data_IF_190973488514
#
_entry.id   IF_190973488514
#
_cell.length_a   1.000
_cell.length_b   1.000
_cell.length_c   1.000
_cell.angle_alpha   90.00
_cell.angle_beta   90.00
_cell.angle_gamma   90.00
#
_symmetry.space_group_name_H-M   'P 1'
#
loop_
_entity.id
_entity.type
_entity.pdbx_description
1 polymer ?
#
# COMPACT_ATOMS: atom_id res chain seq x y z
N UNK A 1 33.02 12.88 -39.35
CA UNK A 1 32.03 12.10 -40.34
C UNK A 1 30.93 12.36 -40.52
N UNK A 2 30.18 11.92 -41.94
CA UNK A 2 29.84 12.61 -42.69
C UNK A 2 28.01 12.44 -42.37
N UNK A 3 27.07 13.66 -42.69
CA UNK A 3 25.68 13.74 -42.24
C UNK A 3 25.16 12.71 -42.05
N UNK A 4 25.07 11.82 -42.66
CA UNK A 4 24.48 10.63 -43.15
C UNK A 4 24.79 9.58 -41.65
N UNK A 5 26.00 9.48 -41.34
CA UNK A 5 26.25 8.43 -40.37
C UNK A 5 25.85 8.72 -38.93
N UNK A 6 25.69 10.57 -38.54
CA UNK A 6 24.64 10.82 -37.51
C UNK A 6 22.81 10.88 -37.83
N UNK A 7 22.59 10.57 -38.86
CA UNK A 7 20.94 10.33 -38.92
C UNK A 7 20.66 8.69 -38.37
N UNK A 8 21.55 7.36 -39.43
CA UNK A 8 21.60 6.28 -38.95
C UNK A 8 22.06 5.97 -37.62
N UNK A 9 22.34 6.81 -36.96
CA UNK A 9 22.92 6.58 -35.45
C UNK A 9 21.88 7.11 -34.09
N UNK A 10 21.27 7.62 -34.72
CA UNK A 10 19.85 8.59 -34.18
C UNK A 10 18.50 7.78 -34.46
N UNK A 11 18.94 7.16 -35.38
CA UNK A 11 17.43 6.22 -36.03
C UNK A 11 17.79 4.84 -35.11
N UNK A 12 19.15 3.88 -35.03
CA UNK A 12 19.32 2.98 -34.23
C UNK A 12 19.46 3.28 -32.69
N UNK A 13 19.34 4.53 -31.95
CA UNK A 13 19.39 4.90 -30.69
C UNK A 13 17.67 4.68 -30.66
N UNK A 14 16.96 5.70 -31.21
CA UNK A 14 15.27 5.29 -31.17
C UNK A 14 14.68 3.99 -31.61
N UNK A 15 15.23 3.36 -32.59
CA UNK A 15 14.84 1.97 -32.54
C UNK A 15 15.22 0.67 -31.62
N UNK A 16 16.45 1.76 -30.76
CA UNK A 16 16.38 0.47 -29.65
C UNK A 16 15.81 0.89 -28.48
N UNK A 17 16.01 2.01 -28.14
CA UNK A 17 14.65 2.80 -27.47
C UNK A 17 13.27 2.18 -27.30
N UNK A 18 12.64 2.18 -28.59
CA UNK A 18 11.80 1.76 -28.90
C UNK A 18 11.50 0.27 -28.58
N UNK A 19 12.27 -0.94 -28.90
CA UNK A 19 12.92 -2.47 -28.75
C UNK A 19 12.50 -2.52 -26.73
N UNK A 20 13.41 -1.74 -26.23
CA UNK A 20 13.65 -1.91 -25.08
C UNK A 20 12.42 -1.38 -24.39
N UNK A 21 11.57 -0.39 -24.67
CA UNK A 21 10.34 -0.32 -24.18
C UNK A 21 9.24 -1.08 -24.54
N UNK A 22 9.32 -1.36 -25.80
CA UNK A 22 8.61 -2.46 -26.40
C UNK A 22 8.62 -3.98 -25.34
N UNK A 23 9.38 -4.14 -25.04
CA UNK A 23 9.68 -5.36 -24.28
C UNK A 23 9.90 -5.31 -22.80
N UNK A 24 9.40 -4.28 -22.24
CA UNK A 24 9.35 -4.13 -20.65
C UNK A 24 7.55 -4.53 -20.62
N UNK A 25 7.00 -3.72 -21.97
CA UNK A 25 5.34 -3.74 -21.86
C UNK A 25 5.44 -5.29 -21.52
N UNK A 26 5.78 -5.97 -22.61
CA UNK A 26 5.78 -7.71 -22.15
C UNK A 26 5.54 -7.78 -20.87
N UNK A 27 6.22 -7.48 -19.75
CA UNK A 27 5.74 -7.81 -18.37
C UNK A 27 4.96 -7.27 -17.75
N UNK A 28 4.00 -6.18 -18.55
CA UNK A 28 2.36 -5.69 -17.86
C UNK A 28 1.51 -5.74 -18.60
N UNK A 29 1.63 -6.59 -20.28
CA UNK A 29 0.75 -6.87 -21.24
C UNK A 29 -0.63 -7.54 -20.57
N UNK A 30 -0.13 -8.46 -19.31
CA UNK A 30 -1.59 -9.36 -18.73
C UNK A 30 -1.83 -9.10 -17.06
N UNK A 31 -1.27 -7.67 -16.88
CA UNK A 31 -1.33 -7.41 -15.89
C UNK A 31 -2.64 -6.65 -15.14
N UNK A 32 -3.29 -5.66 -16.49
CA UNK A 32 -4.53 -4.53 -15.77
C UNK A 32 -5.88 -5.53 -16.04
N UNK A 33 -6.68 -5.86 -14.76
CA UNK A 33 -7.97 -6.49 -14.88
C UNK A 33 -8.83 -5.71 -14.46
N UNK A 34 -9.84 -4.85 -15.56
CA UNK A 34 -10.58 -3.30 -15.19
C UNK A 34 -12.17 -4.49 -15.05
N UNK A 35 -12.47 -5.73 -15.48
CA UNK A 35 -13.81 -6.35 -15.94
C UNK A 35 -14.14 -6.75 -14.50
N UNK A 36 -13.96 -6.36 -13.07
CA UNK A 36 -14.45 -6.51 -12.25
C UNK A 36 -15.45 -5.10 -12.16
N UNK A 37 -14.79 -4.02 -12.00
CA UNK A 37 -15.02 -2.72 -12.42
C UNK A 37 -15.88 -2.49 -13.79
N UNK A 38 -16.16 -3.01 -14.06
CA UNK A 38 -16.94 -2.64 -15.57
C UNK A 38 -18.49 -3.73 -15.26
N UNK A 39 -18.47 -5.07 -14.74
CA UNK A 39 -19.55 -5.78 -14.20
C UNK A 39 -19.86 -5.12 -13.25
N UNK A 40 -19.42 -3.99 -12.04
CA UNK A 40 -20.11 -3.31 -11.35
C UNK A 40 -20.91 -2.53 -11.67
N UNK A 41 -20.11 -1.23 -12.60
CA UNK A 41 -20.81 -0.45 -13.07
C UNK A 41 -22.60 -0.89 -14.08
N UNK A 42 -21.51 -1.79 -14.64
CA UNK A 42 -23.24 -2.51 -15.35
C UNK A 42 -24.31 -3.01 -14.43
N UNK A 43 -24.20 -3.50 -13.28
CA UNK A 43 -24.98 -4.08 -12.36
C UNK A 43 -25.41 -2.61 -11.72
N UNK A 44 -25.02 -1.76 -11.26
CA UNK A 44 -25.12 -0.39 -10.77
C UNK A 44 -26.25 0.10 -11.93
N UNK A 45 -26.42 0.18 -13.19
CA UNK A 45 -27.08 0.70 -14.25
C UNK A 45 -28.57 0.12 -14.39
N UNK A 46 -28.34 -0.65 -13.84
CA UNK A 46 -29.29 -2.17 -14.21
C UNK A 46 -30.30 -1.79 -13.05
N UNK A 47 -29.84 -1.77 -11.49
CA UNK A 47 -30.32 -1.29 -10.52
C UNK A 47 -31.43 0.08 -10.93
N UNK A 48 -30.00 0.76 -11.68
CA UNK A 48 -31.29 2.16 -11.87
C UNK A 48 -32.21 2.45 -12.57
N UNK A 49 -31.74 1.36 -13.63
CA UNK A 49 -32.97 1.48 -15.08
C UNK A 49 -34.32 0.65 -14.11
N UNK A 50 -34.42 0.21 -13.40
CA UNK A 50 -35.45 -0.50 -12.41
C UNK A 50 -35.55 -1.82 -12.80
N UNK A 51 -34.47 -2.43 -13.11
CA UNK A 51 -34.27 -3.66 -13.48
C UNK A 51 -34.30 -4.73 -12.51
N UNK A 52 -35.26 -5.36 -11.77
CA UNK A 52 -35.24 -6.31 -10.95
C UNK A 52 -33.59 -7.06 -11.03
N UNK A 53 -33.16 -7.30 -9.92
CA UNK A 53 -31.70 -7.82 -9.59
C UNK A 53 -32.25 -9.47 -9.25
N UNK A 54 -31.89 -10.25 -9.83
CA UNK A 54 -31.91 -11.48 -9.52
C UNK A 54 -30.63 -12.37 -9.04
N UNK A 55 -30.54 -13.32 -8.74
CA UNK A 55 -29.39 -13.79 -8.52
C UNK A 55 -28.14 -14.20 -8.85
N UNK A 56 -29.24 -14.53 -10.09
CA UNK A 56 -27.20 -15.04 -11.00
C UNK A 56 -26.82 -13.04 -11.69
N UNK A 57 -27.15 -12.41 -11.41
CA UNK A 57 -26.29 -10.58 -11.64
C UNK A 57 -25.55 -10.98 -10.35
N UNK A 58 -26.08 -10.89 -9.31
CA UNK A 58 -25.16 -11.29 -8.20
C UNK A 58 -23.32 -12.12 -8.38
N UNK A 59 -23.92 -13.34 -8.79
CA UNK A 59 -23.35 -14.47 -8.89
C UNK A 59 -21.96 -13.66 -10.03
N UNK A 60 -22.72 -13.19 -11.35
CA UNK A 60 -22.06 -12.99 -12.51
C UNK A 60 -20.48 -11.47 -11.65
N UNK A 61 -21.24 -10.70 -10.97
CA UNK A 61 -20.51 -9.73 -10.40
C UNK A 61 -19.28 -10.31 -9.46
N UNK A 62 -19.51 -11.47 -8.29
CA UNK A 62 -18.87 -11.85 -6.96
C UNK A 62 -18.19 -13.00 -8.28
N UNK A 63 -18.21 -13.24 -9.33
CA UNK A 63 -17.85 -14.59 -10.07
C UNK A 63 -16.31 -14.00 -10.75
N UNK A 64 -16.38 -12.31 -11.02
CA UNK A 64 -15.27 -11.95 -12.06
C UNK A 64 -14.01 -12.35 -10.70
N UNK A 65 -12.82 -12.17 -11.88
CA UNK A 65 -11.86 -12.15 -11.44
C UNK A 65 -11.62 -11.67 -10.04
N UNK A 66 -11.79 -10.39 -10.63
CA UNK A 66 -10.94 -9.32 -8.91
C UNK A 66 -11.71 -9.48 -7.96
N UNK A 67 -12.87 -9.96 -7.91
CA UNK A 67 -13.77 -10.22 -6.77
C UNK A 67 -13.76 -11.70 -6.14
N UNK A 68 -13.54 -12.80 -7.23
CA UNK A 68 -13.15 -13.79 -6.66
C UNK A 68 -11.59 -13.67 -5.87
N UNK A 69 -10.62 -12.95 -5.87
CA UNK A 69 -9.93 -13.02 -5.57
C UNK A 69 -9.80 -12.52 -4.10
N UNK A 70 -10.34 -10.90 -4.29
CA UNK A 70 -10.88 -9.97 -3.55
C UNK A 70 -11.18 -10.95 -1.99
N UNK A 71 -12.13 -11.28 -2.24
CA UNK A 71 -13.33 -11.88 -1.38
C UNK A 71 -12.61 -13.73 -0.45
N UNK A 72 -11.18 -14.15 -1.16
CA UNK A 72 -10.86 -15.37 -0.92
C UNK A 72 -10.47 -15.00 0.60
N UNK A 73 -11.27 -15.03 1.54
CA UNK A 73 -10.75 -14.56 3.31
C UNK A 73 -12.19 -14.81 3.87
N UNK A 74 -11.83 -15.21 5.00
CA UNK A 74 -12.63 -15.33 6.03
C UNK A 74 -14.03 -14.11 6.56
N UNK A 75 -13.52 -12.92 5.64
CA UNK A 75 -15.02 -11.98 5.68
C UNK A 75 -15.62 -12.03 4.58
N UNK A 76 -15.28 -12.87 2.95
CA UNK A 76 -15.95 -12.39 1.94
C UNK A 76 -17.06 -12.48 1.91
N UNK A 77 -17.95 -13.32 2.73
CA UNK A 77 -19.22 -13.41 2.73
C UNK A 77 -20.12 -12.15 3.20
N UNK A 78 -19.43 -11.50 4.19
CA UNK A 78 -19.74 -10.85 4.64
C UNK A 78 -19.57 -9.20 3.93
N UNK A 79 -18.28 -9.10 3.43
CA UNK A 79 -18.17 -7.95 2.14
C UNK A 79 -18.73 -8.54 0.76
N UNK A 80 -19.32 -9.10 0.89
CA UNK A 80 -20.27 -9.53 -0.27
C UNK A 80 -21.80 -9.13 0.20
N UNK A 81 -22.23 -9.05 1.65
CA UNK A 81 -23.53 -8.69 1.68
C UNK A 81 -23.38 -7.29 1.94
N UNK A 82 -22.60 -6.60 2.34
CA UNK A 82 -22.36 -5.18 2.81
C UNK A 82 -21.97 -4.43 0.55
N UNK A 83 -21.67 -5.25 -0.01
CA UNK A 83 -21.44 -4.30 -1.39
C UNK A 83 -22.50 -4.81 -1.79
N UNK A 84 -23.44 -5.73 -1.44
CA UNK A 84 -25.01 -6.33 -1.94
C UNK A 84 -26.05 -4.42 -1.67
N UNK A 85 -25.78 -4.75 -0.63
CA UNK A 85 -26.47 -3.18 0.22
C UNK A 85 -26.49 -2.10 -0.14
N UNK A 86 -24.55 -1.85 -0.27
CA UNK A 86 -24.28 -0.51 -0.56
C UNK A 86 -24.87 -0.48 -2.07
N UNK A 87 -24.33 -1.54 -3.22
CA UNK A 87 -25.03 -1.16 -4.52
C UNK A 87 -26.45 -0.66 -4.35
N UNK A 88 -27.71 -1.58 -3.80
CA UNK A 88 -29.00 -1.10 -3.97
C UNK A 88 -29.22 0.11 -3.12
N UNK A 89 -29.00 0.33 -2.33
CA UNK A 89 -28.76 1.73 -2.01
C UNK A 89 -28.03 3.36 -2.79
N UNK A 90 -27.03 2.80 -3.09
CA UNK A 90 -26.93 3.55 -4.49
C UNK A 90 -27.66 4.62 -5.60
N UNK A 91 -27.62 2.96 -5.89
CA UNK A 91 -28.47 2.73 -7.51
C UNK A 91 -29.93 2.89 -8.04
N UNK A 92 -30.38 2.55 -6.79
CA UNK A 92 -32.06 2.58 -6.70
C UNK A 92 -32.42 3.93 -6.95
N UNK A 93 -33.19 4.21 -7.72
CA UNK A 93 -33.61 5.51 -7.80
C UNK A 93 -34.41 6.47 -6.56
N UNK A 94 -35.19 4.65 -6.31
CA UNK A 94 -36.00 5.12 -5.12
C UNK A 94 -35.46 5.05 -3.40
N UNK A 95 -34.29 5.02 -3.40
CA UNK A 95 -33.01 5.17 -2.33
C UNK A 95 -32.25 6.31 -2.29
N UNK A 96 -32.48 7.43 -3.25
CA UNK A 96 -31.99 8.66 -3.38
C UNK A 96 -31.39 9.10 -2.42
N UNK A 97 -32.49 9.35 -1.31
CA UNK A 97 -32.65 10.55 -0.20
C UNK A 97 -32.37 9.73 0.92
N UNK A 98 -31.82 8.42 0.95
CA UNK A 98 -31.18 7.71 1.85
C UNK A 98 -29.43 7.54 1.77
N UNK A 99 -29.79 7.56 0.90
CA UNK A 99 -27.95 7.78 0.01
C UNK A 99 -27.70 9.15 0.27
N UNK A 100 -28.16 9.81 0.02
CA UNK A 100 -27.62 11.39 0.46
C UNK A 100 -27.66 11.86 1.59
N UNK A 101 -28.91 11.18 2.38
CA UNK A 101 -28.19 11.35 4.04
C UNK A 101 -27.52 10.22 4.57
N UNK A 102 -26.94 9.18 3.92
CA UNK A 102 -25.87 8.22 4.52
C UNK A 102 -24.64 9.46 3.83
N UNK A 103 -23.95 10.23 3.19
CA UNK A 103 -23.10 10.85 2.83
C UNK A 103 -22.69 12.25 4.10
N UNK A 104 -23.90 12.49 4.60
CA UNK A 104 -23.77 13.55 6.06
C UNK A 104 -23.25 13.11 7.20
N UNK A 105 -23.34 11.95 7.17
CA UNK A 105 -22.35 10.97 8.24
C UNK A 105 -21.18 10.83 8.37
N UNK A 106 -20.43 11.42 9.52
CA UNK A 106 -19.27 11.33 9.71
C UNK A 106 -19.12 9.48 9.92
N UNK A 107 -17.94 9.56 8.88
CA UNK A 107 -16.90 8.18 9.39
C UNK A 107 -16.52 7.78 10.36
N UNK A 108 -16.41 6.82 10.48
CA UNK A 108 -15.80 6.80 12.05
C UNK A 108 -14.97 5.39 11.67
N UNK A 109 -13.54 5.37 12.22
CA UNK A 109 -12.55 4.46 12.60
C UNK A 109 -13.36 3.18 12.79
N UNK A 110 -14.46 2.92 13.84
CA UNK A 110 -15.12 1.48 14.06
C UNK A 110 -16.23 1.20 12.88
N UNK A 111 -16.99 2.12 11.61
CA UNK A 111 -17.65 1.61 11.21
C UNK A 111 -17.11 1.84 9.85
N UNK A 112 -16.40 0.58 9.26
CA UNK A 112 -16.42 0.36 8.15
C UNK A 112 -17.49 -0.35 6.81
N UNK A 113 -18.44 -0.36 7.32
CA UNK A 113 -19.66 -0.67 6.83
C UNK A 113 -20.55 0.57 6.14
N UNK A 114 -20.04 1.73 6.83
CA UNK A 114 -20.90 2.41 6.43
C UNK A 114 -19.45 3.68 5.73
N UNK A 115 -18.12 3.48 5.71
CA UNK A 115 -17.20 3.79 4.84
C UNK A 115 -17.32 3.19 3.51
N UNK A 116 -17.73 1.81 3.34
CA UNK A 116 -18.21 0.69 2.16
C UNK A 116 -19.35 1.56 1.44
N UNK A 117 -20.18 1.88 2.31
CA UNK A 117 -21.60 2.50 1.60
C UNK A 117 -21.34 4.19 1.07
N UNK A 118 -20.53 4.71 1.95
CA UNK A 118 -20.42 6.19 1.38
C UNK A 118 -19.83 6.76 0.64
N UNK A 119 -18.51 5.39 0.11
CA UNK A 119 -17.96 4.96 -0.61
C UNK A 119 -18.20 4.88 -2.29
N UNK A 120 -19.33 3.83 -2.42
CA UNK A 120 -20.14 3.35 -3.53
C UNK A 120 -21.60 4.14 -3.87
N UNK A 121 -22.08 5.09 -2.80
CA UNK A 121 -22.68 5.86 -3.00
C UNK A 121 -22.02 7.44 -3.76
N UNK A 122 -20.70 8.18 -3.30
CA UNK A 122 -20.05 8.48 -4.41
C UNK A 122 -19.62 8.28 -5.82
N UNK A 123 -19.24 7.08 -5.53
CA UNK A 123 -18.86 6.42 -7.35
C UNK A 123 -20.36 6.64 -8.09
N UNK A 124 -21.28 5.93 -7.40
CA UNK A 124 -22.73 5.72 -8.28
C UNK A 124 -23.01 7.10 -9.32
N UNK A 125 -22.51 8.51 -7.89
CA UNK A 125 -22.84 10.11 -8.68
C UNK A 125 -21.49 10.34 -10.15
N UNK A 126 -20.83 9.43 -10.12
CA UNK A 126 -19.67 9.86 -10.67
C UNK A 126 -20.01 8.53 -11.75
N UNK A 127 -20.62 8.03 -12.12
CA UNK A 127 -20.88 6.70 -12.86
C UNK A 127 -20.65 6.81 -14.50
N UNK A 128 -20.60 8.31 -15.19
CA UNK A 128 -20.26 8.61 -16.21
C UNK A 128 -18.87 8.88 -16.58
N UNK A 129 -18.33 9.34 -15.81
CA UNK A 129 -17.13 10.02 -15.45
C UNK A 129 -15.93 8.47 -14.79
N UNK A 130 -16.55 7.40 -14.42
CA UNK A 130 -15.96 5.85 -13.45
C UNK A 130 -15.91 5.47 -15.55
N UNK A 131 -17.02 5.07 -15.84
CA UNK A 131 -16.91 4.62 -17.34
C UNK A 131 -16.01 5.18 -18.23
N UNK A 132 -15.71 6.29 -18.29
CA UNK A 132 -14.81 7.35 -18.71
C UNK A 132 -13.41 6.94 -18.52
N UNK A 133 -13.36 7.22 -17.60
CA UNK A 133 -11.65 6.79 -16.94
C UNK A 133 -11.46 5.30 -16.47
N UNK A 134 -12.37 4.10 -16.70
CA UNK A 134 -11.99 2.97 -17.40
C UNK A 134 -11.58 2.68 -18.34
N UNK A 135 -11.99 3.74 -19.64
CA UNK A 135 -11.96 3.66 -20.66
C UNK A 135 -10.48 4.26 -21.52
N UNK A 136 -9.98 5.32 -20.71
CA UNK A 136 -9.53 5.92 -21.21
C UNK A 136 -8.15 6.04 -20.81
N UNK A 137 -7.74 5.35 -19.29
CA UNK A 137 -6.64 5.20 -18.88
C UNK A 137 -5.77 3.84 -19.21
N UNK A 138 -4.56 4.73 -19.86
CA UNK A 138 -3.57 3.56 -19.98
C UNK A 138 -2.85 3.10 -18.46
N UNK A 139 -3.62 2.06 -18.11
CA UNK A 139 -3.11 1.47 -16.87
C UNK A 139 -1.58 0.93 -16.83
N UNK A 140 -1.06 0.41 -18.27
CA UNK A 140 -0.08 -0.24 -18.66
C UNK A 140 1.09 0.80 -18.39
N UNK A 141 0.87 1.82 -18.91
CA UNK A 141 2.31 3.14 -19.12
C UNK A 141 2.08 3.41 -17.24
N UNK A 142 0.73 3.70 -16.68
CA UNK A 142 1.46 3.77 -15.45
C UNK A 142 1.95 3.30 -14.34
N UNK A 143 1.74 1.68 -14.84
CA UNK A 143 2.20 0.66 -13.82
C UNK A 143 3.90 0.85 -14.47
N UNK A 144 4.21 1.24 -15.77
CA UNK A 144 5.31 0.95 -16.10
C UNK A 144 6.57 2.53 -15.44
N UNK A 145 5.45 3.28 -15.31
CA UNK A 145 6.57 4.85 -14.91
C UNK A 145 6.59 4.22 -13.46
N UNK A 146 5.15 3.23 -12.66
CA UNK A 146 5.11 3.41 -11.02
C UNK A 146 6.87 2.42 -10.69
N UNK A 147 6.82 1.55 -11.62
CA UNK A 147 8.30 0.16 -11.36
C UNK A 147 9.09 1.07 -11.74
N UNK A 148 9.78 2.10 -12.85
CA UNK A 148 10.74 2.73 -12.77
C UNK A 148 10.95 4.01 -11.64
N UNK A 149 9.75 4.17 -10.86
CA UNK A 149 10.34 5.31 -9.77
C UNK A 149 10.64 4.26 -8.44
N UNK A 150 9.91 2.75 -8.47
CA UNK A 150 10.00 2.54 -7.04
C UNK A 150 11.25 1.43 -7.05
N UNK A 151 12.14 1.67 -8.84
CA UNK A 151 13.53 1.38 -8.48
C UNK A 151 14.79 2.04 -7.80
N UNK A 152 14.55 3.43 -7.69
CA UNK A 152 15.02 4.59 -7.31
C UNK A 152 15.22 4.45 -5.56
N UNK A 153 14.34 3.67 -5.41
CA UNK A 153 14.18 2.98 -3.83
C UNK A 153 14.55 1.62 -3.33
N UNK A 154 15.55 1.15 -4.25
CA UNK A 154 16.03 0.00 -4.22
C UNK A 154 17.28 -0.44 -4.56
N UNK A 155 17.76 -0.35 -3.87
CA UNK A 155 19.36 -1.07 -4.71
C UNK A 155 19.30 -2.07 -6.29
N UNK A 156 20.35 -2.14 -6.66
CA UNK A 156 20.42 -2.61 -8.18
C UNK A 156 20.06 -4.09 -7.98
N UNK A 157 21.00 -4.85 -6.87
CA UNK A 157 20.72 -6.27 -6.17
C UNK A 157 19.04 -6.79 -6.19
N UNK A 158 18.51 -5.73 -6.03
CA UNK A 158 16.72 -5.84 -5.71
C UNK A 158 15.92 -6.02 -7.26
N UNK A 159 16.40 -5.36 -7.93
CA UNK A 159 15.75 -4.98 -9.18
C UNK A 159 16.46 -5.94 -10.36
N UNK A 160 17.71 -5.99 -10.38
CA UNK A 160 18.33 -6.48 -11.37
C UNK A 160 17.94 -8.29 -11.77
N UNK A 161 17.10 -8.85 -11.02
CA UNK A 161 16.29 -9.98 -11.05
C UNK A 161 15.24 -10.03 -12.00
N UNK A 162 14.62 -8.89 -12.41
CA UNK A 162 13.10 -8.62 -13.13
C UNK A 162 12.16 -9.65 -12.57
N UNK A 163 11.73 -9.07 -11.17
CA UNK A 163 10.66 -9.98 -10.72
C UNK A 163 9.63 -9.70 -11.40
N UNK A 164 8.51 -10.57 -10.94
CA UNK A 164 7.18 -10.75 -11.29
C UNK A 164 6.59 -9.85 -10.82
N UNK A 165 5.95 -8.82 -11.43
CA UNK A 165 5.66 -7.36 -10.51
C UNK A 165 3.53 -7.86 -10.55
N UNK A 166 2.99 -7.72 -9.06
CA UNK A 166 1.84 -7.82 -9.11
C UNK A 166 0.49 -7.80 -10.19
N UNK A 167 -0.14 -8.45 -10.51
CA UNK A 167 -0.92 -7.77 -10.95
C UNK A 167 -2.26 -6.86 -10.78
N UNK A 168 -2.83 -5.89 -11.23
CA UNK A 168 -3.73 -4.62 -11.02
C UNK A 168 -5.21 -5.31 -10.87
N UNK A 169 -5.76 -5.30 -10.38
CA UNK A 169 -7.77 -5.82 -10.25
C UNK A 169 -8.20 -4.12 -9.95
N UNK A 170 -8.87 -3.12 -10.88
CA UNK A 170 -9.82 -2.70 -10.11
C UNK A 170 -11.54 -3.17 -9.87
N UNK A 171 -11.47 -3.01 -8.89
CA UNK A 171 -12.79 -2.83 -8.06
C UNK A 171 -13.13 -1.96 -7.39
N UNK A 172 -14.62 -2.08 -6.83
CA UNK A 172 -15.45 -1.14 -5.92
C UNK A 172 -15.60 -1.76 -4.46
N UNK A 173 -14.89 -1.14 -3.34
CA UNK A 173 -15.32 -1.67 -2.29
C UNK A 173 -15.23 -0.07 -1.68
N UNK A 174 -14.24 -0.07 -0.09
CA UNK A 174 -13.21 0.85 0.55
C UNK A 174 -12.45 1.71 -0.29
N UNK A 175 -12.78 3.29 0.01
CA UNK A 175 -11.51 3.66 -0.92
C UNK A 175 -10.01 3.26 -0.38
N UNK A 176 -9.48 1.91 -0.71
CA UNK A 176 -8.05 1.54 -0.17
C UNK A 176 -7.78 1.12 -1.82
N UNK A 177 -6.20 0.97 -1.55
CA UNK A 177 -5.60 -0.26 -2.29
C UNK A 177 -4.78 -1.17 -1.01
N UNK A 178 -4.87 -2.38 -1.65
CA UNK A 178 -4.60 -3.62 -1.20
C UNK A 178 -3.79 -4.65 -1.82
N UNK A 179 -2.46 -4.99 -0.95
CA UNK A 179 -2.18 -5.71 -1.54
C UNK A 179 -2.20 -7.62 -1.05
N UNK A 180 -2.75 -8.68 -2.00
CA UNK A 180 -2.61 -10.00 -1.67
C UNK A 180 -2.74 -10.48 -2.49
N UNK A 181 -2.27 -11.92 -2.74
CA UNK A 181 -1.48 -13.09 -3.44
C UNK A 181 -1.29 -12.69 -4.44
N UNK A 182 -0.28 -11.86 -4.54
CA UNK A 182 0.96 -11.00 -6.07
C UNK A 182 -0.20 -10.51 -6.50
N UNK A 183 -1.32 -9.62 -5.90
CA UNK A 183 -2.26 -8.83 -6.93
C UNK A 183 -2.36 -7.73 -5.94
N UNK A 184 -2.45 -6.15 -6.71
CA UNK A 184 -3.14 -5.02 -6.17
C UNK A 184 -4.25 -4.77 -6.11
N UNK A 185 -5.68 -4.84 -5.70
CA UNK A 185 -6.90 -4.43 -5.27
C UNK A 185 -6.67 -3.00 -5.33
N UNK A 186 -7.39 -1.81 -6.73
CA UNK A 186 -7.48 -0.94 -6.22
C UNK A 186 -8.71 -0.40 -6.38
N UNK A 187 -9.34 0.37 -5.32
CA UNK A 187 -10.73 0.92 -5.30
C UNK A 187 -10.83 1.70 -6.27
N UNK A 188 -12.27 1.61 -7.58
CA UNK A 188 -12.37 2.47 -8.49
C UNK A 188 -12.68 4.14 -7.93
N UNK A 189 -13.07 4.28 -7.42
CA UNK A 189 -13.76 5.75 -6.82
C UNK A 189 -12.35 6.57 -5.96
N UNK A 190 -11.51 5.99 -5.56
CA UNK A 190 -10.37 6.76 -5.02
C UNK A 190 -9.64 6.47 -6.42
N UNK A 191 -9.24 5.39 -7.43
CA UNK A 191 -8.59 5.62 -8.49
C UNK A 191 -8.81 6.99 -9.59
N UNK A 192 -10.03 7.15 -9.61
CA UNK A 192 -10.95 7.92 -10.36
C UNK A 192 -10.25 8.96 -9.43
N UNK A 193 -10.45 9.48 -9.01
CA UNK A 193 -10.21 10.68 -7.62
C UNK A 193 -8.48 11.20 -7.79
N UNK A 194 -7.89 10.40 -7.85
CA UNK A 194 -6.26 10.33 -8.17
C UNK A 194 -5.93 11.26 -9.48
N UNK A 195 -5.04 11.85 -9.40
CA UNK A 195 -3.84 12.51 -10.57
C UNK A 195 -3.16 11.67 -10.83
N UNK A 196 -2.88 11.25 -11.96
CA UNK A 196 -2.33 10.27 -12.79
C UNK A 196 -0.60 10.03 -12.04
N UNK A 197 0.04 11.45 -11.63
CA UNK A 197 1.45 10.84 -10.98
C UNK A 197 1.05 10.50 -9.89
N UNK A 198 -0.31 10.46 -9.01
CA UNK A 198 -0.49 10.23 -7.59
C UNK A 198 -1.01 8.83 -7.95
N UNK A 199 -1.41 8.09 -9.11
CA UNK A 199 -1.56 6.47 -9.02
C UNK A 199 -0.33 6.31 -9.79
N UNK A 200 0.46 6.64 -10.25
CA UNK A 200 1.97 5.88 -10.23
C UNK A 200 2.73 6.04 -9.35
N UNK A 201 2.23 6.99 -7.81
CA UNK A 201 3.09 7.42 -6.34
C UNK A 201 2.40 6.11 -5.95
N UNK A 202 1.04 5.73 -5.84
CA UNK A 202 0.41 4.33 -5.73
C UNK A 202 1.09 3.24 -5.82
N UNK A 203 0.86 3.04 -7.28
CA UNK A 203 1.91 1.97 -7.78
C UNK A 203 2.81 1.52 -7.26
N UNK A 204 3.71 3.03 -7.50
CA UNK A 204 4.99 2.54 -6.87
C UNK A 204 5.45 2.15 -5.57
N UNK A 205 4.59 2.59 -5.12
CA UNK A 205 4.81 1.85 -3.42
C UNK A 205 4.26 0.87 -3.42
N UNK A 206 3.17 0.20 -3.69
CA UNK A 206 2.53 -1.07 -3.95
C UNK A 206 3.84 -1.73 -4.39
N UNK A 207 4.48 -1.66 -5.10
CA UNK A 207 5.46 -2.35 -6.11
C UNK A 207 6.90 -2.75 -4.96
N UNK A 208 6.77 -1.28 -4.25
CA UNK A 208 8.25 -1.46 -3.45
C UNK A 208 7.97 -2.76 -2.35
N UNK A 209 6.81 -3.05 -1.87
CA UNK A 209 6.26 -3.88 -0.99
C UNK A 209 6.74 -5.58 -1.74
N UNK A 210 6.34 -5.06 -3.03
CA UNK A 210 6.84 -6.38 -4.47
C UNK A 210 7.96 -6.84 -3.82
N UNK A 211 8.87 -6.10 -4.51
CA UNK A 211 10.47 -6.00 -4.32
C UNK A 211 10.88 -6.34 -2.72
N UNK A 212 10.08 -5.88 -1.89
CA UNK A 212 10.92 -6.38 -0.30
C UNK A 212 10.35 -7.61 0.19
N UNK A 213 9.24 -8.03 -0.28
CA UNK A 213 8.84 -9.18 0.33
C UNK A 213 9.92 -10.70 -0.47
N UNK A 214 10.13 -10.22 -1.89
CA UNK A 214 11.02 -11.60 -2.73
C UNK A 214 12.76 -11.79 -1.40
N UNK A 215 13.17 -9.93 -1.20
CA UNK A 215 14.59 -10.31 -0.40
C UNK A 215 13.83 -10.97 1.11
N UNK A 216 12.44 -10.38 1.94
CA UNK A 216 12.94 -10.42 3.02
C UNK A 216 11.36 -11.05 3.27
N UNK A 217 10.79 -12.92 3.28
CA UNK A 217 10.06 -13.47 3.42
C UNK A 217 9.39 -13.64 5.16
N UNK A 218 8.71 -13.58 5.34
CA UNK A 218 7.98 -14.27 6.62
C UNK A 218 8.24 -13.59 8.03
N UNK A 219 7.87 -14.16 8.74
CA UNK A 219 7.83 -13.78 10.17
C UNK A 219 8.92 -13.90 10.62
N UNK A 220 9.42 -13.21 11.39
CA UNK A 220 10.80 -13.49 12.65
C UNK A 220 10.88 -14.68 13.88
N UNK A 221 9.06 -14.34 14.09
CA UNK A 221 8.68 -14.82 15.47
C UNK A 221 9.09 -14.18 16.59
N UNK A 222 9.89 -12.92 16.25
CA UNK A 222 9.84 -11.89 17.28
C UNK A 222 8.78 -10.74 17.02
N UNK A 223 8.40 -10.44 18.28
CA UNK A 223 7.73 -9.27 17.87
C UNK A 223 7.87 -8.19 17.47
N UNK A 224 8.91 -7.66 18.20
CA UNK A 224 10.09 -6.80 18.05
C UNK A 224 10.79 -6.54 17.19
N UNK A 225 11.68 -7.29 16.07
CA UNK A 225 11.87 -7.86 14.54
C UNK A 225 10.09 -7.69 14.45
N UNK A 226 9.43 -8.11 13.74
CA UNK A 226 8.35 -8.33 13.47
C UNK A 226 7.96 -6.46 12.76
N UNK A 227 7.81 -5.19 14.13
CA UNK A 227 7.13 -4.22 14.22
C UNK A 227 8.23 -3.48 13.32
N UNK A 228 9.50 -3.40 13.85
CA UNK A 228 10.59 -2.96 13.00
C UNK A 228 10.10 -3.14 11.36
N UNK A 229 10.53 -4.45 11.21
CA UNK A 229 9.85 -4.96 9.72
C UNK A 229 9.06 -4.22 9.40
N UNK A 230 8.15 -4.17 10.13
CA UNK A 230 6.76 -3.51 9.44
C UNK A 230 6.67 -1.86 9.21
N UNK A 231 7.71 -1.48 10.01
CA UNK A 231 8.15 0.25 10.19
C UNK A 231 9.27 0.37 8.85
N UNK A 232 9.99 -0.71 8.57
CA UNK A 232 11.06 -0.54 7.29
C UNK A 232 9.90 -0.28 5.77
N UNK A 233 9.07 -1.40 6.43
CA UNK A 233 8.30 -2.07 4.64
C UNK A 233 7.65 -0.46 4.60
N UNK A 234 6.74 -0.34 5.36
CA UNK A 234 5.66 0.85 5.37
C UNK A 234 6.54 2.43 4.99
N UNK A 235 7.75 2.59 5.69
CA UNK A 235 8.12 3.99 6.02
C UNK A 235 9.10 3.86 4.76
N UNK A 236 9.56 3.23 3.64
CA UNK A 236 10.48 3.10 2.88
C UNK A 236 9.45 3.52 1.60
N UNK A 237 8.01 2.58 2.05
CA UNK A 237 7.07 3.09 0.61
C UNK A 237 6.56 4.82 0.52
N UNK A 238 5.89 4.63 1.97
CA UNK A 238 6.13 5.99 2.26
C UNK A 238 6.63 7.03 1.62
N UNK A 239 7.83 6.53 1.61
CA UNK A 239 8.73 8.24 0.61
C UNK A 239 8.19 7.78 -0.98
N UNK A 240 7.73 7.42 -1.19
CA UNK A 240 7.36 7.77 -2.25
C UNK A 240 6.33 8.10 -2.77
N UNK A 241 5.15 8.39 -1.77
CA UNK A 241 3.91 8.75 -2.07
C UNK A 241 3.26 9.53 -1.30
N UNK A 242 3.77 9.62 0.05
CA UNK A 242 3.66 10.85 1.18
C UNK A 242 4.62 11.55 1.22
N UNK A 243 4.33 12.58 0.40
CA UNK A 243 5.35 13.69 0.30
C UNK A 243 4.37 14.73 1.56
N UNK A 244 5.51 15.41 2.13
CA UNK A 244 4.81 15.36 3.95
C UNK A 244 3.64 16.17 4.13
N UNK A 245 2.70 15.76 4.30
CA UNK A 245 1.13 16.09 4.98
C UNK A 245 0.00 15.75 4.07
N UNK A 246 -0.02 15.41 2.75
CA UNK A 246 -1.12 15.12 2.08
C UNK A 246 -1.36 13.78 1.74
N UNK A 247 -1.90 13.10 2.90
CA UNK A 247 -2.05 11.64 2.77
C UNK A 247 -4.06 11.71 2.04
N UNK A 248 -3.83 11.64 0.94
CA UNK A 248 -5.38 11.25 0.21
C UNK A 248 -5.85 10.39 0.57
N UNK A 249 -5.60 9.33 0.49
CA UNK A 249 -6.19 8.00 0.96
C UNK A 249 -6.46 8.26 2.84
N UNK A 250 -6.33 8.50 3.56
CA UNK A 250 -6.71 8.94 4.99
C UNK A 250 -8.18 10.16 4.25
N UNK A 251 -8.32 11.06 3.72
CA UNK A 251 -8.60 12.12 3.32
C UNK A 251 -10.37 10.72 2.84
N UNK A 252 -10.29 10.54 1.65
CA UNK A 252 -11.44 9.53 1.86
C UNK A 252 -12.21 8.89 2.62
N UNK A 253 -11.27 8.03 3.65
CA UNK A 253 -11.72 7.74 4.72
C UNK A 253 -12.76 8.95 5.81
N UNK A 254 -12.02 9.96 6.03
CA UNK A 254 -13.12 11.00 6.53
C UNK A 254 -11.68 11.86 7.48
N UNK A 255 -12.18 12.84 7.79
CA UNK A 255 -11.03 13.77 9.10
C UNK A 255 -11.35 12.97 10.26
N UNK A 256 -11.95 11.95 10.94
CA UNK A 256 -11.88 11.49 11.89
C UNK A 256 -10.28 10.58 11.72
N UNK A 257 -10.39 9.93 10.29
CA UNK A 257 -9.66 9.03 9.79
C UNK A 257 -7.63 9.93 9.95
N UNK A 258 -8.20 11.01 8.96
CA UNK A 258 -6.70 12.14 8.73
C UNK A 258 -6.47 12.37 9.96
N UNK A 259 -7.23 12.78 11.10
CA UNK A 259 -7.03 12.91 12.95
C UNK A 259 -5.91 12.27 13.29
N UNK A 260 -6.65 10.94 13.24
CA UNK A 260 -5.83 9.93 13.98
C UNK A 260 -4.62 9.23 13.43
N UNK A 261 -4.39 9.51 12.28
CA UNK A 261 -3.31 9.27 11.47
C UNK A 261 -2.29 10.16 11.85
N UNK A 262 -2.69 11.78 11.77
CA UNK A 262 -1.84 12.49 12.03
C UNK A 262 -1.02 12.58 13.71
N UNK A 263 -1.88 12.68 14.14
CA UNK A 263 -1.80 12.13 15.95
C UNK A 263 -0.78 10.82 15.64
N UNK A 264 -0.96 10.42 15.41
CA UNK A 264 -0.16 8.47 15.80
C UNK A 264 1.28 9.38 15.01
N UNK A 265 1.64 10.29 13.64
CA UNK A 265 2.52 10.89 13.15
C UNK A 265 3.48 11.53 14.22
N UNK A 266 2.55 11.99 14.56
CA UNK A 266 3.25 13.42 15.36
C UNK A 266 4.01 12.76 16.96
N UNK A 267 3.18 11.25 17.45
CA UNK A 267 3.63 10.50 18.32
C UNK A 267 4.32 9.51 18.29
N UNK A 268 5.01 9.53 17.53
CA UNK A 268 6.18 8.13 16.57
C UNK A 268 7.10 8.10 17.57
N UNK A 269 7.84 9.09 18.13
CA UNK A 269 9.04 9.42 19.05
C UNK A 269 8.32 8.51 20.17
N UNK A 270 6.95 8.91 21.29
CA UNK A 270 6.34 8.11 22.31
C UNK A 270 6.23 6.40 21.98
N UNK A 271 5.76 6.71 20.75
CA UNK A 271 4.96 5.29 20.27
C UNK A 271 6.68 4.41 20.22
N UNK A 272 7.58 4.61 19.59
CA UNK A 272 9.57 4.42 19.75
C UNK A 272 9.65 4.14 21.06
N UNK A 273 9.40 5.34 22.24
CA UNK A 273 10.05 4.69 23.79
C UNK A 273 8.83 3.92 24.38
N UNK A 274 7.81 4.05 24.02
CA UNK A 274 6.73 2.59 24.53
C UNK A 274 7.45 1.07 24.12
N UNK A 275 7.14 0.81 22.94
CA UNK A 275 8.32 -0.02 22.09
C UNK A 275 9.45 -0.64 22.98
N UNK A 276 10.49 0.39 23.17
CA UNK A 276 11.43 0.73 23.75
C UNK A 276 11.81 -0.16 25.15
N UNK A 277 10.94 0.77 26.01
CA UNK A 277 10.32 0.11 27.10
C UNK A 277 9.80 -1.44 27.44
N UNK A 278 9.21 -1.46 26.37
CA UNK A 278 8.18 -2.98 26.34
C UNK A 278 9.27 -3.95 26.30
N UNK A 279 11.05 -3.90 25.31
CA UNK A 279 11.89 -4.79 25.23
C UNK A 279 12.62 -5.03 26.77
N UNK A 280 12.84 -3.80 27.45
CA UNK A 280 12.95 -4.27 28.64
C UNK A 280 11.97 -5.16 29.72
N UNK A 281 10.85 -5.09 29.73
CA UNK A 281 9.70 -6.13 30.42
C UNK A 281 9.35 -7.37 30.07
N UNK A 282 9.99 -7.12 28.50
CA UNK A 282 9.59 -8.14 27.58
C UNK A 282 9.97 -9.92 28.38
N UNK A 283 9.40 -10.79 28.62
CA UNK A 283 9.47 -12.20 29.03
C UNK A 283 9.10 -13.03 27.95
N UNK A 284 10.40 -13.79 26.84
CA UNK A 284 9.77 -14.46 25.62
C UNK A 284 8.69 -16.04 26.36
N UNK A 285 8.63 -15.80 27.32
CA UNK A 285 7.41 -17.19 27.50
C UNK A 285 5.81 -16.38 27.87
N UNK A 286 5.88 -15.19 27.60
CA UNK A 286 4.39 -14.15 27.20
C UNK A 286 3.98 -14.07 25.82
N UNK A 287 4.87 -14.51 25.01
CA UNK A 287 4.79 -15.13 23.51
C UNK A 287 3.68 -15.91 23.12
N UNK A 288 2.39 -15.88 22.80
CA UNK A 288 1.84 -17.09 22.20
C UNK A 288 2.28 -16.89 20.13
N UNK A 289 2.70 -17.75 19.71
CA UNK A 289 2.61 -17.79 18.60
C UNK A 289 3.82 -16.92 17.83
N UNK A 290 5.06 -16.37 18.73
CA UNK A 290 5.76 -15.32 18.12
C UNK A 290 5.17 -14.00 18.23
N UNK A 291 4.21 -13.52 18.49
CA UNK A 291 3.19 -12.27 19.21
C UNK A 291 3.29 -12.15 20.17
N UNK A 292 3.65 -10.65 20.75
CA UNK A 292 3.46 -10.04 21.71
C UNK A 292 2.65 -8.82 22.32
N UNK A 293 1.71 -8.84 22.31
CA UNK A 293 0.25 -8.25 21.95
C UNK A 293 0.24 -6.64 22.14
N UNK A 294 1.48 -6.53 23.39
CA UNK A 294 1.70 -5.30 24.14
C UNK A 294 2.50 -4.47 23.32
N UNK A 295 3.03 -5.23 22.07
CA UNK A 295 4.04 -4.59 20.63
C UNK A 295 3.33 -4.33 19.38
N UNK A 296 1.88 -4.95 19.36
CA UNK A 296 1.47 -5.49 18.24
C UNK A 296 0.48 -4.37 18.50
N UNK A 297 0.00 -3.66 19.87
CA UNK A 297 -1.42 -2.91 19.61
C UNK A 297 -0.85 -1.02 19.78
N UNK A 298 0.68 -1.09 19.49
CA UNK A 298 1.19 -0.26 19.15
C UNK A 298 1.85 -0.20 17.77
N UNK A 299 1.36 -1.12 16.90
CA UNK A 299 1.69 -0.60 15.36
C UNK A 299 0.32 -0.59 14.90
N UNK A 300 -0.03 0.73 15.06
CA UNK A 300 -1.27 1.45 14.44
C UNK A 300 -0.90 1.92 13.12
N UNK A 301 -2.07 1.84 12.44
CA UNK A 301 -2.50 2.09 10.52
C UNK A 301 -1.57 1.43 10.03
N UNK A 302 -0.69 -0.06 10.13
CA UNK A 302 -0.02 -1.13 9.65
C UNK A 302 1.11 -0.60 9.96
N UNK A 303 1.81 0.48 11.02
CA UNK A 303 3.48 0.58 10.92
C UNK A 303 3.37 2.14 9.88
N UNK A 304 2.48 2.34 8.75
CA UNK A 304 2.55 3.70 8.37
C UNK A 304 3.38 5.11 9.24
N UNK A 305 2.78 5.29 10.36
CA UNK A 305 3.15 6.70 10.86
C UNK A 305 4.24 6.79 11.62
N UNK A 306 4.75 5.32 12.11
CA UNK A 306 5.84 5.48 12.56
C UNK A 306 7.46 5.20 11.60
N UNK A 307 6.64 4.14 10.90
CA UNK A 307 8.09 3.55 9.16
C UNK A 307 7.95 5.12 8.67
N UNK A 308 7.12 6.04 8.29
CA UNK A 308 7.08 7.48 7.62
C UNK A 308 7.99 8.02 8.22
N UNK A 309 7.38 8.40 9.79
CA UNK A 309 8.26 9.25 10.73
C UNK A 309 9.91 8.53 10.47
N UNK A 310 10.25 7.52 10.86
CA UNK A 310 11.91 7.00 10.89
C UNK A 310 12.83 7.30 9.44
N UNK A 311 12.25 7.18 8.53
CA UNK A 311 12.37 6.88 7.33
C UNK A 311 12.43 8.32 6.88
N UNK A 312 11.76 9.07 6.88
CA UNK A 312 11.99 11.10 6.84
C UNK A 312 13.14 11.21 7.70
N UNK A 313 13.36 11.05 8.91
CA UNK A 313 14.24 11.37 9.53
C UNK A 313 15.89 10.87 8.89
N UNK A 314 15.68 9.71 8.83
CA UNK A 314 16.74 9.18 7.75
C UNK A 314 17.22 9.92 6.66
N UNK A 315 16.30 9.97 5.69
CA UNK A 315 16.27 11.17 4.80
C UNK A 315 17.04 11.73 5.07
N UNK A 316 16.08 12.73 5.73
CA UNK A 316 16.14 14.16 6.11
C UNK A 316 17.79 14.78 6.29
N UNK A 317 18.22 13.65 7.36
CA UNK A 317 19.49 13.23 7.86
C UNK A 317 20.85 12.93 6.39
N UNK A 318 20.54 12.81 5.55
CA UNK A 318 21.40 12.39 4.44
C UNK A 318 21.62 10.81 4.27
N UNK A 319 20.99 9.99 5.14
CA UNK A 319 21.23 8.96 4.84
C UNK A 319 20.53 7.67 4.33
N UNK A 320 19.64 8.43 2.98
CA UNK A 320 18.97 7.76 2.15
C UNK A 320 19.56 6.56 1.42
N UNK A 321 20.70 6.88 0.96
CA UNK A 321 21.52 5.42 0.21
C UNK A 321 22.02 4.76 1.07
N UNK A 322 21.98 4.43 2.59
CA UNK A 322 22.19 3.65 3.31
C UNK A 322 20.92 2.96 3.71
N UNK A 323 19.82 3.70 3.73
CA UNK A 323 18.57 3.29 3.77
C UNK A 323 18.52 2.33 2.62
N UNK A 324 18.48 2.62 1.35
CA UNK A 324 18.09 2.03 0.36
C UNK A 324 19.11 0.68 -0.33
N UNK A 325 20.25 0.90 0.21
CA UNK A 325 20.99 -0.18 0.20
C UNK A 325 20.77 -1.43 1.42
N UNK A 326 20.28 -1.06 2.41
CA UNK A 326 19.38 -2.24 3.12
C UNK A 326 17.84 -1.93 3.56
N UNK A 327 17.61 -1.43 2.36
CA UNK A 327 15.96 -1.98 2.47
C UNK A 327 15.03 -3.02 2.65
N UNK A 328 15.77 -4.19 3.01
CA UNK A 328 15.38 -5.69 3.69
C UNK A 328 16.21 -5.97 4.99
N UNK A 329 16.75 -4.90 5.73
CA UNK A 329 17.22 -5.01 6.83
C UNK A 329 16.79 -3.77 8.04
N UNK A 330 15.75 -4.93 8.87
CA UNK A 330 14.76 -3.98 9.86
C UNK A 330 15.94 -3.54 11.09
N UNK A 331 16.91 -4.40 11.48
CA UNK A 331 18.07 -3.78 12.34
C UNK A 331 18.80 -2.44 11.28
N UNK A 332 19.08 -2.66 10.35
CA UNK A 332 19.90 -1.63 10.07
C UNK A 332 18.95 -0.38 10.25
N UNK A 333 17.99 -0.42 9.84
CA UNK A 333 17.09 0.81 9.59
C UNK A 333 16.99 1.32 10.99
N UNK A 334 16.87 0.55 12.06
CA UNK A 334 16.71 1.12 13.26
C UNK A 334 17.84 1.89 13.96
N UNK A 335 19.07 0.84 13.82
CA UNK A 335 20.34 1.57 13.46
C UNK A 335 20.54 3.25 12.94
N UNK A 336 20.23 3.16 11.65
CA UNK A 336 20.47 4.12 10.88
C UNK A 336 19.02 5.38 11.49
N UNK A 337 18.51 5.26 11.73
CA UNK A 337 16.87 6.03 13.06
C UNK A 337 18.10 6.60 13.80
N UNK A 338 18.80 5.73 15.05
CA UNK A 338 19.32 6.14 16.05
C UNK A 338 19.98 7.14 15.62
N UNK A 339 21.38 6.52 14.64
CA UNK A 339 22.38 8.05 13.75
C UNK A 339 21.75 9.03 13.03
N UNK A 340 20.66 8.85 12.94
CA UNK A 340 19.90 9.97 12.49
C UNK A 340 19.00 11.01 13.81
N UNK A 341 18.83 10.23 14.68
CA UNK A 341 18.29 11.04 15.57
C UNK A 341 19.47 11.65 16.49
N UNK A 342 20.50 10.96 16.75
CA UNK A 342 21.86 11.47 17.60
C UNK A 342 22.14 12.89 16.32
N UNK A 343 22.30 13.08 15.34
CA UNK A 343 22.64 14.12 14.35
C UNK A 343 21.52 15.04 14.62
N UNK A 344 20.34 14.92 14.31
CA UNK A 344 19.57 16.66 14.25
C UNK A 344 19.65 16.80 15.82
N UNK A 345 19.41 15.57 17.05
CA UNK A 345 20.15 16.29 18.89
C UNK A 345 21.36 17.12 18.38
N UNK A 346 22.17 16.84 17.88
CA UNK A 346 23.40 17.75 18.08
C UNK A 346 23.07 19.07 17.62
N UNK A 347 22.29 19.09 16.80
CA UNK A 347 22.14 20.67 16.20
C UNK A 347 20.88 21.09 16.62
N UNK A 348 19.71 20.53 16.83
CA UNK A 348 17.87 21.04 16.82
C UNK A 348 17.78 20.76 18.51
N UNK A 349 16.65 22.11 19.26
CA UNK A 349 16.16 22.06 20.25
C UNK A 349 15.56 20.92 20.76
N UNK A 350 14.89 20.96 19.92
CA UNK A 350 13.83 19.65 19.69
C UNK A 350 14.57 18.07 19.64
N UNK A 351 14.40 17.43 20.71
CA UNK A 351 14.90 16.27 21.05
C UNK A 351 13.99 15.13 20.25
N UNK A 352 14.57 14.25 19.18
CA UNK A 352 14.07 12.88 18.70
C UNK A 352 14.81 11.74 19.64
N UNK A 353 13.68 10.95 20.32
CA UNK A 353 14.24 9.57 20.52
C UNK A 353 15.38 8.92 20.10
N UNK A 354 16.64 8.24 20.98
CA UNK A 354 16.82 7.26 20.71
C UNK A 354 16.64 5.92 21.27
N UNK A 355 16.53 5.56 20.45
CA UNK A 355 16.40 3.72 20.69
C UNK A 355 17.53 3.28 21.95
N UNK A 356 17.27 2.66 22.55
CA UNK A 356 18.07 1.87 23.86
C UNK A 356 18.74 0.96 22.87
N UNK A 357 20.55 0.63 23.39
CA UNK A 357 21.56 -0.08 23.09
C UNK A 357 20.82 -1.23 23.24
N UNK A 358 19.85 -1.71 24.37
CA UNK A 358 19.01 -3.19 24.69
C UNK A 358 18.35 -3.36 23.93
N UNK A 359 17.47 -2.30 23.18
CA UNK A 359 16.17 -2.86 22.53
C UNK A 359 17.34 -2.85 21.18
N UNK A 360 18.45 -2.33 20.57
CA UNK A 360 19.43 -2.36 19.43
C UNK A 360 19.50 -4.11 19.50
N UNK A 361 20.09 -4.45 20.13
CA UNK A 361 20.51 -5.53 20.94
C UNK A 361 19.90 -7.00 20.81
N UNK A 362 18.41 -7.01 21.15
CA UNK A 362 17.55 -7.77 21.15
C UNK A 362 17.12 -7.79 19.63
N UNK A 363 16.73 -6.78 19.03
CA UNK A 363 16.73 -6.79 17.25
C UNK A 363 17.78 -7.56 16.51
N UNK A 364 19.01 -7.27 16.83
CA UNK A 364 20.19 -8.21 16.34
C UNK A 364 20.47 -9.21 16.33
N UNK A 365 19.87 -10.00 17.69
CA UNK A 365 19.88 -11.39 18.15
C UNK A 365 19.21 -12.05 17.90
N UNK A 366 17.48 -11.39 17.35
CA UNK A 366 16.06 -11.43 16.61
C UNK A 366 16.47 -12.42 15.47
N UNK A 367 17.16 -11.38 14.23
CA UNK A 367 17.63 -10.94 13.02
C UNK A 367 18.61 -12.25 12.94
N UNK A 368 19.46 -12.62 13.45
CA UNK A 368 20.37 -13.96 13.46
C UNK A 368 19.63 -14.74 13.91
N UNK A 369 18.54 -15.11 14.77
CA UNK A 369 18.18 -16.43 14.83
C UNK A 369 17.22 -16.67 13.39
N UNK A 370 16.49 -15.23 13.10
CA UNK A 370 15.65 -15.64 11.92
C UNK A 370 16.88 -16.62 10.53
N UNK A 371 17.96 -15.73 10.41
CA UNK A 371 18.40 -16.18 9.44
C UNK A 371 18.69 -17.45 9.38
N UNK A 372 19.27 -18.33 10.88
CA UNK A 372 19.87 -19.48 10.87
C UNK A 372 18.59 -20.54 10.77
N UNK A 373 17.43 -19.78 10.85
CA UNK A 373 16.24 -21.02 10.56
C UNK A 373 15.92 -21.29 9.73
N UNK A 374 16.21 -19.98 8.21
CA UNK A 374 15.58 -20.20 7.08
C UNK A 374 16.79 -21.34 6.47
N UNK A 375 17.72 -21.42 6.95
CA UNK A 375 19.34 -22.24 6.60
C UNK A 375 18.98 -23.54 6.65
N UNK A 376 17.71 -23.74 8.18
CA UNK A 376 17.98 -25.26 8.07
C UNK A 376 16.52 -26.20 7.82
N UNK A 377 15.38 -25.09 7.15
CA UNK A 377 14.32 -25.35 6.40
C UNK A 377 14.91 -25.55 4.63
N UNK A 378 15.69 -25.20 4.15
CA UNK A 378 16.09 -25.04 3.18
C UNK A 378 17.46 -26.25 2.49
N UNK A 379 17.10 -27.38 3.79
CA UNK A 379 18.06 -28.43 3.11
C UNK A 379 16.97 -29.45 2.82
#
# INVERSE_FOLDING_TARGET
>A
MKPYQKLTIVIFLLLESYFAVSAQYENFKQKVFTGSAEVFLSLGQDIHSGRATAKQDWEKLFSTMGYTKYLNNPKGEMIKRELKEAMLLAFDPDRIAEADSILKHPATITNMPLVLRQNICRLARKREEADSFLLHTDFLILLYRANEKTKKYLPERAWSSNPLLNDLFLIATIPDASVRDHAIFLDLNLALSMQEEELVDLFAHEFFHNYREMAYQGSSGDSFLNAFDLFQNEGIADLIDKKRNDDKIMQFFGEEFVKAYKEELANAPNTLARIDSLSIAFDPNTSQDGEYKPVADLVLFGGHPVGYYMASLIQEQGYMRELIDNYDNPVVFATLYNQAARKKNAVSKRREYILSDHLIDHLKQAYKKRGKAKRHKGK
#
